data_IF_405323607895
#
_entry.id   IF_405323607895
#
_cell.length_a   1.000
_cell.length_b   1.000
_cell.length_c   1.000
_cell.angle_alpha   90.00
_cell.angle_beta   90.00
_cell.angle_gamma   90.00
#
_symmetry.space_group_name_H-M   'P 1'
#
loop_
_entity.id
_entity.type
_entity.pdbx_description
1 polymer ?
#
# COMPACT_ATOMS: atom_id res chain seq x y z
N UNK A 1 17.94 9.79 3.76
CA UNK A 1 17.00 8.26 3.57
C UNK A 1 17.29 8.17 2.31
N UNK A 2 16.89 7.30 1.79
CA UNK A 2 16.74 6.30 0.06
C UNK A 2 15.27 6.05 -0.21
N UNK A 3 15.00 5.95 -1.24
CA UNK A 3 13.93 5.33 -2.04
C UNK A 3 13.78 5.74 -3.42
N UNK A 4 13.49 4.73 -3.65
CA UNK A 4 12.96 3.92 -5.00
C UNK A 4 12.14 5.08 -6.00
N UNK A 5 12.63 5.47 -7.32
CA UNK A 5 11.20 6.06 -8.22
C UNK A 5 10.61 4.84 -8.54
N UNK A 6 9.02 5.25 -8.35
CA UNK A 6 8.47 3.93 -8.92
C UNK A 6 8.76 4.09 -10.71
N UNK A 7 8.32 2.85 -11.16
CA UNK A 7 8.69 2.96 -13.09
C UNK A 7 7.47 3.64 -13.65
N UNK A 8 6.36 3.89 -12.88
CA UNK A 8 5.20 4.40 -13.38
C UNK A 8 5.29 5.85 -13.05
N UNK A 9 6.08 6.42 -12.79
CA UNK A 9 6.24 7.92 -12.44
C UNK A 9 7.68 8.05 -13.39
N UNK A 10 6.91 9.22 -14.81
CA UNK A 10 8.20 9.89 -15.32
C UNK A 10 8.68 10.54 -14.48
N UNK A 11 10.39 10.89 -14.69
CA UNK A 11 11.16 11.77 -14.40
C UNK A 11 10.94 12.91 -14.55
N UNK A 12 10.29 13.41 -15.31
CA UNK A 12 9.61 15.04 -16.01
C UNK A 12 8.70 15.19 -14.66
N UNK A 13 7.58 14.31 -14.60
CA UNK A 13 6.66 14.26 -13.43
C UNK A 13 7.03 14.49 -11.99
N UNK A 14 8.41 13.91 -11.55
CA UNK A 14 9.11 14.39 -10.08
C UNK A 14 9.14 15.84 -10.02
N UNK A 15 8.37 15.99 -8.57
CA UNK A 15 8.36 17.46 -8.35
C UNK A 15 8.90 17.27 -6.55
N UNK A 16 9.24 18.42 -6.16
CA UNK A 16 9.30 18.59 -4.47
C UNK A 16 8.50 17.53 -3.35
N UNK A 17 7.31 17.91 -3.77
CA UNK A 17 6.03 17.05 -3.54
C UNK A 17 6.40 15.53 -3.33
N UNK A 18 6.19 15.62 -3.97
CA UNK A 18 6.35 13.98 -4.58
C UNK A 18 7.61 13.16 -3.75
N UNK A 19 8.24 14.19 -4.31
CA UNK A 19 10.15 13.48 -3.68
C UNK A 19 9.68 13.24 -2.31
N UNK A 20 9.19 14.14 -1.24
CA UNK A 20 8.98 14.14 0.01
C UNK A 20 7.80 12.99 0.29
N UNK A 21 6.99 13.29 -0.36
CA UNK A 21 6.42 11.72 0.05
C UNK A 21 6.79 10.97 -0.66
N UNK A 22 7.35 10.19 -1.40
CA UNK A 22 8.12 9.25 -1.47
C UNK A 22 9.09 8.87 -0.45
N UNK A 23 9.69 10.20 -0.02
CA UNK A 23 10.87 9.83 1.49
C UNK A 23 9.94 9.43 2.62
N UNK A 24 8.43 9.66 2.82
CA UNK A 24 7.97 9.06 3.80
C UNK A 24 7.68 7.70 3.92
N UNK A 25 7.64 7.24 2.87
CA UNK A 25 7.79 5.31 2.31
C UNK A 25 8.43 4.95 3.71
N UNK A 26 8.59 3.57 4.05
CA UNK A 26 7.05 2.47 3.93
C UNK A 26 6.00 3.52 5.26
N UNK A 27 4.78 4.11 4.91
CA UNK A 27 3.74 4.24 5.43
C UNK A 27 3.09 3.83 6.46
N UNK A 28 3.73 3.83 7.69
CA UNK A 28 2.46 2.80 8.80
C UNK A 28 1.15 3.97 8.60
N UNK A 29 0.02 2.75 8.09
CA UNK A 29 -1.54 3.57 8.73
C UNK A 29 -2.24 3.40 9.54
N UNK A 30 -1.96 2.52 10.59
CA UNK A 30 -1.96 2.55 12.20
C UNK A 30 -1.88 0.51 12.22
N UNK A 31 -2.94 0.01 13.54
CA UNK A 31 -3.23 -1.23 14.15
C UNK A 31 -4.33 -1.30 13.19
N UNK A 32 -4.45 -2.69 12.71
CA UNK A 32 -5.81 -3.40 12.73
C UNK A 32 -6.45 -3.15 14.32
N UNK A 33 -7.93 -3.22 13.75
CA UNK A 33 -8.52 -3.74 14.76
C UNK A 33 -8.46 -4.51 15.94
N UNK A 34 -8.88 -5.82 15.10
CA UNK A 34 -9.05 -7.22 15.62
C UNK A 34 -7.88 -7.75 15.96
N UNK A 35 -6.90 -7.35 15.15
CA UNK A 35 -5.48 -7.91 15.42
C UNK A 35 -4.16 -7.54 16.14
N UNK A 36 -4.34 -6.55 16.36
CA UNK A 36 -3.33 -5.31 16.58
C UNK A 36 -2.28 -5.18 15.96
N UNK A 37 -1.88 -6.06 14.72
CA UNK A 37 -0.92 -6.18 14.25
C UNK A 37 -0.87 -4.63 12.89
N UNK A 38 0.21 -4.18 12.52
CA UNK A 38 0.86 -3.16 11.71
C UNK A 38 0.20 -3.26 10.31
N UNK A 39 -0.69 -2.15 9.75
CA UNK A 39 -1.23 -2.00 8.09
C UNK A 39 0.09 -1.08 8.05
N UNK A 40 0.67 -1.47 6.57
CA UNK A 40 1.76 -0.75 6.05
C UNK A 40 1.58 -0.51 4.93
N UNK A 41 1.80 0.64 4.51
CA UNK A 41 1.74 0.95 2.52
C UNK A 41 2.85 0.81 2.02
N UNK A 42 3.51 0.58 0.77
CA UNK A 42 4.71 0.37 0.42
C UNK A 42 4.60 0.24 -1.51
N UNK A 43 5.82 0.99 -1.93
CA UNK A 43 5.62 0.33 -3.01
C UNK A 43 6.93 -0.95 -3.54
N UNK A 44 6.46 -2.16 -3.93
CA UNK A 44 7.18 -3.14 -4.26
C UNK A 44 7.71 -3.07 -5.77
N UNK A 45 7.88 -4.43 -6.48
CA UNK A 45 8.52 -4.34 -7.82
C UNK A 45 7.15 -4.65 -8.76
N UNK A 46 5.87 -4.65 -8.35
CA UNK A 46 4.59 -4.63 -8.80
C UNK A 46 4.02 -3.60 -8.52
N UNK A 47 4.46 -2.75 -7.82
CA UNK A 47 3.28 -1.40 -7.84
C UNK A 47 2.72 -1.21 -6.47
N UNK A 48 2.35 -0.05 -6.11
CA UNK A 48 1.53 -0.05 -4.82
C UNK A 48 1.23 -1.21 -4.02
N UNK A 49 0.91 -1.35 -2.79
CA UNK A 49 0.39 -2.08 -2.02
C UNK A 49 0.73 -1.78 -0.50
N UNK A 50 -0.16 -2.48 0.26
CA UNK A 50 -0.89 -2.99 1.41
C UNK A 50 -0.35 -4.45 1.76
N UNK A 51 0.48 -3.81 3.28
CA UNK A 51 0.95 -4.95 3.91
C UNK A 51 0.13 -5.13 5.19
N UNK A 52 -0.08 -6.29 5.55
CA UNK A 52 -0.64 -6.28 6.97
C UNK A 52 0.07 -7.95 7.31
N UNK A 53 0.82 -8.54 7.94
CA UNK A 53 1.46 -10.08 8.94
C UNK A 53 1.52 -10.60 7.88
N UNK A 54 2.24 -10.14 6.53
CA UNK A 54 2.58 -11.47 5.23
C UNK A 54 1.50 -11.18 4.83
N UNK A 55 0.36 -10.69 4.62
CA UNK A 55 -0.31 -10.75 3.48
C UNK A 55 -0.28 -9.58 2.72
N UNK A 56 -0.57 -9.56 1.53
CA UNK A 56 0.04 -8.65 0.30
C UNK A 56 -1.43 -8.25 -0.27
N UNK A 57 -1.71 -6.77 -0.57
CA UNK A 57 -2.57 -6.59 -1.73
C UNK A 57 -1.95 -5.21 -2.10
N UNK A 58 -2.41 -5.61 -3.83
CA UNK A 58 -2.43 -4.25 -4.71
C UNK A 58 -3.24 -3.21 -4.67
N UNK A 59 -3.00 -2.33 -4.26
CA UNK A 59 -3.75 -1.05 -4.59
C UNK A 59 -3.92 -0.52 -5.66
N UNK A 60 -5.38 -0.53 -6.32
CA UNK A 60 -5.60 -0.01 -8.05
C UNK A 60 -4.72 1.19 -8.02
N UNK A 61 -4.25 1.41 -8.93
CA UNK A 61 -3.84 2.57 -9.96
C UNK A 61 -4.44 3.68 -9.91
N UNK A 62 -5.75 3.82 -9.67
CA UNK A 62 -7.00 5.07 -9.41
C UNK A 62 -6.92 5.46 -8.70
N UNK A 63 -6.12 5.07 -7.09
CA UNK A 63 -5.87 5.76 -6.03
C UNK A 63 -4.60 5.77 -5.94
N UNK A 64 -4.71 6.93 -4.70
CA UNK A 64 -3.45 7.47 -4.28
C UNK A 64 -3.00 7.11 -3.09
N UNK A 65 -1.75 6.51 -3.60
CA UNK A 65 -0.87 5.52 -2.36
C UNK A 65 -0.55 6.54 -1.55
N UNK A 66 -0.76 8.00 -1.40
CA UNK A 66 -0.61 9.10 -0.01
C UNK A 66 -1.95 9.50 0.30
N UNK A 67 -3.31 9.31 -0.32
CA UNK A 67 -4.33 9.22 0.59
C UNK A 67 -4.92 8.06 1.15
N UNK A 68 -4.29 7.37 1.20
CA UNK A 68 -5.15 5.93 1.41
C UNK A 68 -4.87 6.32 2.97
N UNK A 69 -6.31 5.83 3.34
CA UNK A 69 -6.45 5.86 5.07
C UNK A 69 -6.56 4.01 5.59
N UNK A 70 -6.63 4.33 7.01
CA UNK A 70 -6.45 3.16 7.67
C UNK A 70 -7.67 2.00 7.16
N UNK A 71 -8.52 2.93 7.25
CA UNK A 71 -10.20 1.99 6.94
C UNK A 71 -9.91 1.45 5.11
N UNK A 72 -9.58 1.74 4.53
CA UNK A 72 -9.10 1.92 2.91
C UNK A 72 -8.09 0.85 2.62
N UNK A 73 -7.36 0.64 3.98
CA UNK A 73 -5.91 0.05 3.64
C UNK A 73 -6.60 -1.83 3.93
N UNK A 74 -7.63 -1.84 5.17
CA UNK A 74 -8.49 -2.91 5.63
C UNK A 74 -9.44 -3.65 4.87
N UNK A 75 -9.97 -2.53 4.05
CA UNK A 75 -10.83 -3.07 2.93
C UNK A 75 -9.96 -4.11 2.18
N UNK A 76 -9.02 -3.27 1.77
CA UNK A 76 -7.90 -4.16 0.74
C UNK A 76 -7.43 -5.59 1.35
N UNK A 77 -7.28 -5.52 2.10
CA UNK A 77 -6.65 -6.65 3.41
C UNK A 77 -7.81 -7.55 3.25
N UNK A 78 -8.77 -7.49 3.67
CA UNK A 78 -10.44 -8.12 3.76
C UNK A 78 -10.88 -8.61 2.23
N UNK A 79 -10.35 -8.13 1.37
CA UNK A 79 -10.42 -8.29 -0.04
C UNK A 79 -9.40 -9.38 -0.72
N UNK A 80 -8.25 -9.46 -0.16
CA UNK A 80 -7.28 -10.05 -0.34
C UNK A 80 -7.64 -11.18 0.10
N UNK A 81 -8.05 -11.31 1.93
CA UNK A 81 -7.93 -12.70 2.41
C UNK A 81 -9.61 -13.42 1.65
N UNK A 82 -10.42 -12.57 1.40
CA UNK A 82 -11.87 -13.02 0.43
C UNK A 82 -11.34 -14.07 -0.71
N UNK A 83 -10.47 -13.76 -1.78
CA UNK A 83 -10.43 -14.17 -2.67
C UNK A 83 -9.02 -15.24 -2.28
N UNK A 84 -8.17 -15.29 -1.17
CA UNK A 84 -7.81 -16.34 -1.12
C UNK A 84 -8.47 -17.69 -0.54
N UNK A 85 -9.61 -17.55 -0.12
CA UNK A 85 -10.20 -18.42 0.70
C UNK A 85 -11.04 -19.27 -0.67
N UNK A 86 -10.49 -20.76 -0.56
CA UNK A 86 -10.43 -21.90 -1.78
C UNK A 86 -12.19 -21.57 -1.85
N UNK A 87 -12.56 -21.42 -3.31
CA UNK A 87 -13.78 -21.86 -3.50
C UNK A 87 -14.59 -23.38 -3.29
N UNK A 88 -15.23 -22.99 -1.66
CA UNK A 88 -15.80 -24.34 -1.20
C UNK A 88 -16.90 -24.76 -2.33
N UNK A 89 -16.74 -26.08 -3.43
CA UNK A 89 -17.64 -26.57 -3.99
C UNK A 89 -17.73 -27.96 -3.79
#
# INVERSE_FOLDING_TARGET
>A
KRVSVPKEISLSDLNEYMALNLLTLPKELGLHPDTGKKVIVNIGRFGPYVNYDGKFKSIPRSESIFDITLERGLELIAEAIAKNAPLRT
#
